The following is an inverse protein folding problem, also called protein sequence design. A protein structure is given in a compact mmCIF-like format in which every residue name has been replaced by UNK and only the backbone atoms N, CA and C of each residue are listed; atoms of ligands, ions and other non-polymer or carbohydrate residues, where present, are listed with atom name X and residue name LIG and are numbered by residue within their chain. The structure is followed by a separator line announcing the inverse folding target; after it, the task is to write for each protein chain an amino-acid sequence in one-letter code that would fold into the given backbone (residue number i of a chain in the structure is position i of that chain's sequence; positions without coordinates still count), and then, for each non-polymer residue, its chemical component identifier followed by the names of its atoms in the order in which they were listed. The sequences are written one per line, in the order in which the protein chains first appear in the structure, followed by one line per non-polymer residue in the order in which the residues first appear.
data_IF_943163204800
#
_entry.id   IF_943163204800
#
_cell.length_a   1.000
_cell.length_b   1.000
_cell.length_c   1.000
_cell.angle_alpha   90.00
_cell.angle_beta   90.00
_cell.angle_gamma   90.00
#
_symmetry.space_group_name_H-M   'P 1'
#
loop_
_entity.id
_entity.type
_entity.pdbx_description
1 polymer ?
#
# COMPACT_ATOMS: atom_id res chain seq x y z
N UNK A 1 7.24 5.48 10.01
CA UNK A 1 8.56 6.11 9.27
C UNK A 1 8.16 6.12 7.82
N UNK A 2 8.12 7.64 7.87
CA UNK A 2 7.87 7.81 6.32
C UNK A 2 9.56 8.05 4.77
N UNK A 3 9.07 7.55 4.09
CA UNK A 3 10.08 7.20 3.16
C UNK A 3 10.35 7.97 2.49
N UNK A 4 11.37 9.30 1.88
CA UNK A 4 11.84 10.07 1.26
C UNK A 4 11.81 9.80 -0.13
N UNK A 5 11.86 10.78 -1.07
CA UNK A 5 11.59 10.60 -2.27
C UNK A 5 13.38 9.82 -2.77
N UNK A 6 14.31 9.87 -2.40
CA UNK A 6 15.40 9.58 -2.65
C UNK A 6 15.46 8.20 -2.43
N UNK A 7 14.93 7.33 -1.29
CA UNK A 7 14.73 6.04 -1.21
C UNK A 7 14.40 5.07 -2.42
N UNK A 8 13.14 6.22 -2.75
CA UNK A 8 12.61 5.46 -4.37
C UNK A 8 13.46 5.48 -5.47
N UNK A 9 14.36 6.30 -5.49
CA UNK A 9 15.08 6.63 -6.57
C UNK A 9 16.26 5.40 -6.42
N UNK A 10 16.51 5.32 -5.27
CA UNK A 10 17.70 4.41 -5.33
C UNK A 10 17.37 2.81 -5.17
N UNK A 11 16.08 2.16 -4.43
CA UNK A 11 15.68 1.17 -4.17
C UNK A 11 14.86 1.02 -5.66
N UNK A 12 14.99 -0.23 -6.30
CA UNK A 12 14.23 -0.98 -7.10
C UNK A 12 12.96 -1.45 -6.86
N UNK A 13 11.52 -1.38 -6.81
CA UNK A 13 10.26 -2.50 -6.62
C UNK A 13 11.19 -4.13 -6.45
N UNK A 14 10.56 -4.75 -5.03
CA UNK A 14 11.31 -6.48 -5.42
C UNK A 14 9.98 -6.61 -5.92
N UNK A 15 8.67 -6.88 -5.78
CA UNK A 15 7.53 -6.95 -6.82
C UNK A 15 6.73 -6.30 -6.86
N UNK A 16 5.90 -5.92 -7.72
CA UNK A 16 4.83 -4.59 -7.84
C UNK A 16 3.77 -5.74 -8.80
N UNK A 17 2.84 -4.71 -9.00
CA UNK A 17 1.45 -5.18 -10.01
C UNK A 17 1.71 -5.33 -11.43
N UNK A 18 1.59 -6.22 -12.13
CA UNK A 18 1.56 -6.17 -13.38
C UNK A 18 1.69 -5.31 -14.39
N UNK A 19 0.32 -4.82 -13.93
CA UNK A 19 -0.68 -3.51 -14.98
C UNK A 19 -1.50 -2.81 -14.02
N UNK A 20 -0.85 -1.23 -14.02
CA UNK A 20 -2.01 -0.72 -13.55
C UNK A 20 -3.32 -1.27 -14.42
N UNK A 21 -4.73 -1.03 -13.76
CA UNK A 21 -5.61 -1.20 -14.35
C UNK A 21 -6.81 -1.10 -13.57
N UNK A 22 -7.60 0.02 -14.45
CA UNK A 22 -8.96 0.56 -13.97
C UNK A 22 -10.20 -0.39 -13.81
N UNK A 23 -9.75 -1.18 -12.34
CA UNK A 23 -10.75 -2.17 -11.85
C UNK A 23 -11.24 -1.78 -10.35
N UNK A 24 -11.97 -2.28 -9.87
CA UNK A 24 -12.03 -2.05 -8.46
C UNK A 24 -10.96 -3.14 -7.40
N UNK A 25 -10.53 -3.52 -7.66
CA UNK A 25 -9.53 -4.58 -7.16
C UNK A 25 -8.42 -5.03 -8.28
N UNK A 26 -7.51 -4.65 -7.80
CA UNK A 26 -6.08 -5.52 -7.85
C UNK A 26 -5.72 -6.53 -7.34
N UNK A 27 -5.71 -7.77 -7.89
CA UNK A 27 -5.10 -9.00 -6.72
C UNK A 27 -4.10 -9.79 -7.21
N UNK A 28 -2.51 -9.53 -6.65
CA UNK A 28 -1.44 -10.35 -7.07
C UNK A 28 -1.00 -11.53 -6.36
N UNK A 29 -0.18 -12.21 -6.39
CA UNK A 29 0.29 -13.45 -6.06
C UNK A 29 1.45 -13.10 -6.11
N UNK A 30 2.52 -13.04 -4.48
CA UNK A 30 3.77 -12.83 -4.67
C UNK A 30 4.79 -14.35 -3.91
N UNK A 31 5.49 -14.16 -4.36
CA UNK A 31 6.51 -15.36 -3.66
C UNK A 31 8.07 -14.80 -3.25
N UNK A 32 8.32 -13.93 -1.86
CA UNK A 32 8.92 -13.14 -1.38
C UNK A 32 9.98 -14.57 -0.55
N UNK A 33 11.56 -13.93 -0.24
CA UNK A 33 11.67 -13.87 1.02
C UNK A 33 11.40 -13.59 1.65
N UNK A 34 11.65 -14.55 3.50
CA UNK A 34 11.16 -14.05 4.44
C UNK A 34 12.70 -12.22 4.49
N UNK A 35 11.50 -11.14 4.69
CA UNK A 35 12.01 -10.41 5.38
C UNK A 35 10.78 -8.90 5.17
N UNK A 36 11.17 -7.97 5.44
CA UNK A 36 10.52 -7.08 6.13
C UNK A 36 10.37 -6.02 4.48
N UNK A 37 8.98 -5.87 4.25
CA UNK A 37 8.68 -5.59 2.72
C UNK A 37 7.43 -3.79 3.02
N UNK A 38 7.69 -2.92 2.46
CA UNK A 38 7.07 -1.71 2.29
C UNK A 38 5.84 -2.13 1.36
N UNK A 39 4.72 -1.93 0.99
CA UNK A 39 3.39 -2.11 0.24
C UNK A 39 3.16 -0.46 -0.18
N UNK A 40 3.53 0.11 -1.33
CA UNK A 40 2.92 1.81 -1.67
C UNK A 40 1.48 1.76 -2.58
N UNK A 41 0.74 1.26 -1.84
CA UNK A 41 -0.54 1.59 -2.92
C UNK A 41 -0.50 3.23 -3.83
N UNK A 42 -0.82 2.77 -5.34
CA UNK A 42 -1.23 4.29 -5.77
C UNK A 42 -2.16 4.07 -7.36
N UNK A 43 -2.67 5.31 -7.33
CA UNK A 43 -2.99 5.04 -8.76
C UNK A 43 -1.57 5.37 -9.88
N UNK A 44 -2.25 5.46 -11.14
CA UNK A 44 -1.56 5.57 -12.48
C UNK A 44 -0.43 6.70 -12.52
N UNK A 45 -1.99 7.89 -12.12
CA UNK A 45 -1.60 9.19 -12.91
C UNK A 45 -1.44 9.68 -11.20
N UNK A 46 -0.46 11.05 -10.62
CA UNK A 46 -0.82 11.98 -9.61
C UNK A 46 -1.89 12.97 -9.75
N UNK A 47 -2.22 13.15 -8.11
CA UNK A 47 -3.41 13.69 -8.00
C UNK A 47 -4.83 13.25 -8.00
N UNK A 48 -5.25 11.92 -8.20
CA UNK A 48 -6.29 11.23 -8.22
C UNK A 48 -6.61 11.06 -6.64
N UNK A 49 -7.94 11.68 -6.24
CA UNK A 49 -8.69 11.63 -4.85
C UNK A 49 -9.27 9.75 -5.16
N UNK A 50 -9.22 9.13 -4.01
CA UNK A 50 -9.76 7.90 -4.72
C UNK A 50 -9.38 7.25 -2.76
N UNK A 51 -10.24 6.87 -2.28
CA UNK A 51 -10.46 5.87 -0.69
C UNK A 51 -9.99 3.86 -1.55
N UNK A 52 -9.27 3.85 -0.57
CA UNK A 52 -8.82 1.97 -1.00
C UNK A 52 -8.71 1.66 -0.02
N UNK A 53 -8.72 -0.03 0.27
CA UNK A 53 -8.36 -0.82 1.45
C UNK A 53 -7.20 -2.13 0.30
N UNK A 54 -6.86 -2.39 1.70
CA UNK A 54 -5.34 -2.77 1.19
C UNK A 54 -5.41 -4.20 1.60
N UNK A 55 -5.72 -5.47 1.42
CA UNK A 55 -5.78 -6.98 1.94
C UNK A 55 -4.76 -7.92 2.01
N UNK A 56 -3.80 -8.52 2.82
CA UNK A 56 -2.81 -9.14 2.84
C UNK A 56 -3.08 -10.63 3.53
N UNK A 57 -2.94 -11.33 2.53
CA UNK A 57 -3.00 -13.11 2.53
C UNK A 57 -1.67 -13.70 2.94
N UNK A 58 -1.38 -14.16 3.32
CA UNK A 58 0.02 -15.23 4.12
C UNK A 58 -0.27 -16.35 4.05
N UNK A 59 0.25 -17.76 3.55
CA UNK A 59 0.30 -19.11 3.79
C UNK A 59 0.40 -19.23 5.30
N UNK A 60 1.75 -18.62 5.69
CA UNK A 60 2.13 -18.32 6.96
C UNK A 60 2.43 -17.31 7.90
N UNK A 61 2.09 -17.80 8.71
CA UNK A 61 2.08 -16.50 10.21
C UNK A 61 3.10 -15.72 10.37
N UNK A 62 3.09 -14.21 9.90
CA UNK A 62 4.88 -13.61 9.87
C UNK A 62 5.28 -14.06 11.21
N UNK A 63 6.66 -14.13 11.45
CA UNK A 63 7.46 -14.14 12.65
C UNK A 63 7.19 -12.66 13.39
N UNK A 64 6.62 -12.71 14.37
CA UNK A 64 7.31 -11.60 15.17
C UNK A 64 6.26 -10.42 15.02
N UNK A 65 4.66 -10.14 14.23
CA UNK A 65 4.21 -9.48 13.97
C UNK A 65 3.16 -10.12 14.91
N UNK A 66 2.61 -9.47 15.73
CA UNK A 66 1.27 -9.44 16.69
C UNK A 66 0.11 -8.60 15.53
N UNK A 67 -0.56 -10.17 14.42
CA UNK A 67 -1.62 -9.30 13.89
C UNK A 67 -2.73 -9.62 14.86
N UNK A 68 -3.25 -8.71 15.07
CA UNK A 68 -4.56 -8.07 15.13
C UNK A 68 -5.77 -7.96 14.24
N UNK A 69 -6.19 -9.32 14.19
CA UNK A 69 -6.85 -10.01 13.04
C UNK A 69 -8.40 -8.93 13.72
N UNK A 70 -8.69 -8.42 14.57
CA UNK A 70 -9.59 -7.58 14.96
C UNK A 70 -9.66 -5.92 14.49
N UNK A 71 -8.66 -5.62 14.22
CA UNK A 71 -8.58 -4.19 13.58
C UNK A 71 -8.31 -3.90 12.28
N UNK A 72 -9.21 -3.02 11.24
CA UNK A 72 -8.80 -2.88 10.15
C UNK A 72 -7.56 -2.14 10.10
N UNK A 73 -6.88 -1.98 9.11
CA UNK A 73 -5.98 -1.37 8.64
C UNK A 73 -6.53 0.27 8.10
N UNK A 74 -6.93 1.20 9.08
CA UNK A 74 -7.11 2.23 8.78
C UNK A 74 -5.73 2.96 8.59
N UNK A 75 -5.47 3.42 7.28
CA UNK A 75 -4.77 4.02 6.84
C UNK A 75 -5.23 5.63 7.06
N UNK A 76 -4.59 6.48 8.40
CA UNK A 76 -5.21 7.79 8.59
C UNK A 76 -4.52 8.70 7.46
N UNK A 77 -5.45 9.01 6.89
CA UNK A 77 -5.74 9.89 5.88
C UNK A 77 -5.00 11.46 6.40
N UNK A 78 -3.82 11.95 6.13
CA UNK A 78 -3.47 13.13 6.51
C UNK A 78 -4.29 14.28 6.56
N UNK A 79 -4.74 15.31 7.39
CA UNK A 79 -5.67 16.17 7.47
C UNK A 79 -5.90 17.25 6.41
N UNK A 80 -4.74 17.39 5.53
CA UNK A 80 -4.71 18.34 4.43
C UNK A 80 -5.20 17.63 3.07
N UNK A 81 -5.59 16.21 3.02
CA UNK A 81 -6.59 15.54 2.16
C UNK A 81 -8.19 15.64 2.67
N UNK A 82 -8.38 15.98 3.82
CA UNK A 82 -9.94 16.74 4.07
C UNK A 82 -10.22 18.44 3.78
N UNK A 83 -9.64 18.95 2.72
CA UNK A 83 -9.90 20.34 2.95
C UNK A 83 -11.39 20.52 2.08
N UNK A 84 -11.81 20.93 2.83
CA UNK A 84 -13.42 21.16 2.15
C UNK A 84 -13.08 22.22 0.51
N UNK A 85 -13.45 21.88 -0.48
CA UNK A 85 -13.57 22.03 -1.61
C UNK A 85 -13.85 23.35 -1.61
N UNK A 86 -13.87 24.80 -2.08
CA UNK A 86 -14.02 25.86 -2.28
C UNK A 86 -15.05 25.88 -3.51
N UNK A 87 -16.01 26.44 -2.86
CA UNK A 87 -17.25 26.56 -3.47
C UNK A 87 -17.28 26.62 -5.11
#
# INVERSE_FOLDING_TARGET
IHLSKNFFLTHRARERSDTFINLREVLNRFKLPPGEYILVPSTFEPNKDGDFCIRVFSEKKPLGISWDRKKPFYVEFPSWLSQPKPD
#
